data_IF_865071055535
#
_entry.id   IF_865071055535
#
_cell.length_a   1.000
_cell.length_b   1.000
_cell.length_c   1.000
_cell.angle_alpha   90.00
_cell.angle_beta   90.00
_cell.angle_gamma   90.00
#
_symmetry.space_group_name_H-M   'P 1'
#
loop_
_entity.id
_entity.type
_entity.pdbx_description
1 polymer ?
#
# COMPACT_ATOMS: atom_id res chain seq x y z
N UNK A 1 24.77 8.40 -32.49
CA UNK A 1 26.23 7.41 -32.93
C UNK A 1 26.93 9.20 -33.05
N UNK A 2 27.92 9.87 -32.63
CA UNK A 2 28.38 11.10 -32.74
C UNK A 2 29.32 10.98 -33.61
N UNK A 3 29.43 11.34 -35.15
CA UNK A 3 30.43 12.00 -35.68
C UNK A 3 30.87 12.61 -35.52
N UNK A 4 32.76 12.64 -34.91
CA UNK A 4 33.49 13.18 -35.36
C UNK A 4 33.51 13.88 -35.97
N UNK A 5 33.86 15.01 -36.68
CA UNK A 5 34.19 15.69 -37.81
C UNK A 5 35.76 15.15 -38.48
N UNK A 6 35.76 14.01 -39.08
CA UNK A 6 36.97 13.74 -40.33
C UNK A 6 36.28 12.84 -41.22
N UNK A 7 36.43 13.11 -42.46
CA UNK A 7 36.07 12.83 -43.82
C UNK A 7 34.83 12.80 -44.02
N UNK A 8 34.14 14.04 -44.71
CA UNK A 8 33.92 14.35 -45.95
C UNK A 8 32.45 14.06 -46.78
N UNK A 9 31.21 13.55 -45.29
CA UNK A 9 29.83 13.35 -45.71
C UNK A 9 29.08 14.40 -44.90
N UNK A 10 28.94 15.11 -46.10
CA UNK A 10 27.51 16.73 -45.42
C UNK A 10 26.40 15.96 -46.04
N UNK A 11 25.36 15.72 -44.52
CA UNK A 11 24.21 15.39 -44.74
C UNK A 11 22.92 16.61 -45.00
N UNK A 12 22.77 16.28 -46.57
CA UNK A 12 22.29 18.01 -46.82
C UNK A 12 20.71 17.53 -46.96
N UNK A 13 20.03 16.92 -46.71
CA UNK A 13 18.55 15.85 -47.00
C UNK A 13 17.69 14.93 -46.11
N UNK A 14 17.09 15.35 -45.97
CA UNK A 14 16.21 14.25 -45.26
C UNK A 14 14.85 13.81 -45.82
N UNK A 15 14.85 12.39 -46.26
CA UNK A 15 13.49 12.27 -47.21
C UNK A 15 12.78 13.40 -48.00
N UNK A 16 13.99 14.18 -48.78
CA UNK A 16 14.16 15.40 -49.67
C UNK A 16 13.62 16.56 -49.04
N UNK A 17 13.68 17.01 -47.58
CA UNK A 17 13.83 18.05 -47.30
C UNK A 17 15.35 18.61 -46.97
N UNK A 18 15.51 19.28 -46.88
CA UNK A 18 17.08 20.34 -46.61
C UNK A 18 17.12 20.42 -44.87
N UNK A 19 18.03 19.82 -44.57
CA UNK A 19 18.70 20.62 -43.18
C UNK A 19 19.61 20.98 -43.06
N UNK A 20 19.06 22.42 -42.14
CA UNK A 20 20.50 23.32 -41.54
C UNK A 20 20.58 23.01 -40.23
N UNK A 21 21.79 22.89 -39.85
CA UNK A 21 22.15 22.80 -38.44
C UNK A 21 21.10 23.47 -37.70
N UNK A 22 21.10 23.22 -36.42
CA UNK A 22 19.94 23.49 -35.45
C UNK A 22 18.71 23.64 -36.14
N UNK A 23 18.45 23.18 -37.32
CA UNK A 23 17.04 23.46 -37.61
C UNK A 23 16.07 22.12 -37.24
N UNK A 24 14.97 22.13 -36.88
CA UNK A 24 14.33 20.61 -37.02
C UNK A 24 13.39 20.73 -38.01
N UNK A 25 13.45 19.05 -38.52
CA UNK A 25 12.87 18.35 -39.67
C UNK A 25 11.92 17.60 -39.30
N UNK A 26 10.98 18.10 -39.54
CA UNK A 26 9.57 16.62 -39.20
C UNK A 26 9.17 15.83 -40.14
N UNK A 27 9.84 14.47 -39.72
CA UNK A 27 9.16 13.23 -41.05
C UNK A 27 8.34 12.78 -40.29
N UNK A 28 7.51 11.70 -41.36
CA UNK A 28 6.47 11.37 -41.23
C UNK A 28 6.17 10.47 -39.74
N UNK A 29 7.35 10.00 -39.19
CA UNK A 29 7.42 9.40 -37.98
C UNK A 29 8.24 9.93 -36.77
N UNK A 30 8.56 10.70 -36.73
CA UNK A 30 9.77 11.83 -35.73
C UNK A 30 9.91 13.32 -36.03
N UNK A 31 10.84 13.75 -35.37
CA UNK A 31 11.67 15.32 -35.99
C UNK A 31 12.83 14.94 -35.45
N UNK A 32 13.81 14.95 -36.65
CA UNK A 32 15.38 14.85 -36.80
C UNK A 32 15.82 16.27 -36.45
N UNK A 33 16.83 16.72 -35.03
CA UNK A 33 17.79 17.69 -34.93
C UNK A 33 18.93 16.82 -35.38
N UNK A 34 19.35 17.99 -36.51
CA UNK A 34 21.15 18.40 -36.68
C UNK A 34 21.60 19.16 -35.47
N UNK A 35 22.06 18.54 -34.46
CA UNK A 35 23.32 19.68 -33.53
C UNK A 35 24.11 20.54 -34.19
N UNK A 36 24.41 21.64 -34.01
CA UNK A 36 25.68 22.56 -34.45
C UNK A 36 27.25 21.46 -34.46
N UNK A 37 26.86 20.48 -33.28
CA UNK A 37 28.47 19.02 -33.75
C UNK A 37 28.30 18.39 -34.72
N UNK A 38 26.93 18.51 -34.89
CA UNK A 38 26.71 17.23 -36.07
C UNK A 38 26.34 16.04 -35.81
N UNK A 39 26.28 16.04 -34.49
CA UNK A 39 25.21 15.12 -34.34
C UNK A 39 23.81 14.99 -33.99
N UNK A 40 23.26 14.00 -34.90
CA UNK A 40 21.71 13.86 -35.39
C UNK A 40 20.94 13.09 -33.90
N UNK A 41 20.02 13.81 -33.34
CA UNK A 41 18.99 13.56 -32.46
C UNK A 41 17.57 13.29 -33.04
N UNK A 42 17.42 12.24 -33.05
CA UNK A 42 15.85 11.42 -33.83
C UNK A 42 14.52 11.49 -32.48
N UNK A 43 14.36 12.30 -32.56
CA UNK A 43 13.21 12.04 -32.02
C UNK A 43 11.84 11.37 -32.00
N UNK A 44 11.06 10.52 -32.41
CA UNK A 44 10.07 9.85 -32.75
C UNK A 44 8.93 10.80 -32.21
N UNK A 45 7.53 10.69 -33.54
CA UNK A 45 6.74 10.81 -33.03
C UNK A 45 6.23 10.55 -31.80
N UNK A 46 5.67 11.34 -30.82
CA UNK A 46 4.86 10.72 -29.78
C UNK A 46 3.36 10.59 -30.16
N UNK A 47 3.00 9.37 -30.38
CA UNK A 47 1.45 8.96 -31.08
C UNK A 47 0.99 9.39 -29.50
N UNK A 48 -0.18 8.20 -29.32
CA UNK A 48 -1.15 8.42 -28.39
C UNK A 48 0.10 7.46 -27.07
N UNK A 49 0.88 7.20 -27.30
CA UNK A 49 1.96 6.29 -26.11
C UNK A 49 3.55 7.41 -25.95
N UNK A 50 3.38 7.71 -24.34
CA UNK A 50 4.46 8.01 -24.03
C UNK A 50 5.41 7.34 -24.15
N UNK A 51 7.04 8.19 -24.29
CA UNK A 51 7.81 7.18 -24.64
C UNK A 51 8.62 6.13 -23.51
N UNK A 52 9.29 4.95 -24.17
CA UNK A 52 9.46 4.09 -23.60
C UNK A 52 9.70 3.93 -22.26
N UNK A 53 10.64 4.81 -22.34
CA UNK A 53 11.73 5.09 -21.02
C UNK A 53 10.39 5.21 -19.35
N UNK A 54 9.31 6.03 -19.92
CA UNK A 54 8.30 5.60 -18.48
C UNK A 54 7.50 4.92 -18.98
N UNK A 55 6.94 4.30 -19.69
CA UNK A 55 5.75 3.63 -20.25
C UNK A 55 6.25 2.85 -21.20
N UNK A 56 6.81 1.66 -20.40
CA UNK A 56 6.74 0.30 -21.42
C UNK A 56 6.05 -0.53 -21.69
N UNK A 57 6.06 -1.06 -23.06
CA UNK A 57 4.80 -1.81 -23.74
C UNK A 57 4.09 -3.14 -23.04
N UNK A 58 3.41 -3.53 -22.93
CA UNK A 58 2.81 -4.08 -21.75
C UNK A 58 3.69 -5.57 -21.66
N UNK A 59 3.78 -6.14 -23.46
CA UNK A 59 4.57 -7.19 -23.79
C UNK A 59 5.99 -7.61 -22.93
N UNK A 60 6.72 -6.31 -23.07
CA UNK A 60 8.32 -6.14 -21.99
C UNK A 60 8.15 -6.33 -20.70
N UNK A 61 6.76 -5.78 -20.24
CA UNK A 61 6.12 -5.82 -18.82
C UNK A 61 5.89 -7.28 -18.20
N UNK A 62 5.11 -8.05 -19.61
CA UNK A 62 4.85 -9.48 -19.25
C UNK A 62 6.47 -10.43 -19.38
N UNK A 63 7.20 -10.07 -20.23
CA UNK A 63 8.59 -10.94 -20.40
C UNK A 63 9.35 -10.87 -18.91
N UNK A 64 9.56 -9.24 -18.63
CA UNK A 64 10.12 -9.24 -17.17
C UNK A 64 9.19 -9.79 -16.28
N UNK A 65 8.24 -10.05 -15.64
CA UNK A 65 7.80 -10.81 -14.99
C UNK A 65 8.28 -11.91 -15.00
N UNK A 66 8.33 -12.86 -16.43
CA UNK A 66 8.43 -14.43 -16.35
C UNK A 66 10.08 -14.61 -15.74
N UNK A 67 10.91 -13.37 -16.17
CA UNK A 67 12.39 -13.56 -15.52
C UNK A 67 13.00 -13.20 -14.27
N UNK A 68 11.52 -12.38 -13.69
CA UNK A 68 11.61 -12.14 -12.33
C UNK A 68 11.18 -12.98 -11.65
N UNK A 69 10.06 -13.68 -11.45
CA UNK A 69 9.54 -14.75 -10.87
C UNK A 69 10.30 -16.20 -10.87
N UNK A 70 11.32 -16.16 -11.84
CA UNK A 70 12.51 -17.22 -12.17
C UNK A 70 13.88 -16.88 -11.81
N UNK A 71 14.05 -15.15 -11.66
CA UNK A 71 15.79 -15.26 -11.74
C UNK A 71 15.26 -14.40 -10.32
N UNK A 72 14.62 -13.99 -9.75
CA UNK A 72 14.54 -12.83 -8.63
C UNK A 72 14.88 -11.28 -9.41
N UNK A 73 14.73 -10.79 -8.04
CA UNK A 73 15.27 -9.22 -8.30
C UNK A 73 16.42 -8.68 -6.80
N UNK A 74 17.80 -8.75 -7.40
CA UNK A 74 18.65 -8.31 -5.97
C UNK A 74 18.73 -9.36 -5.19
N UNK A 75 19.09 -10.65 -5.84
CA UNK A 75 19.03 -12.06 -5.18
C UNK A 75 17.82 -12.54 -4.53
N UNK A 76 16.77 -11.94 -4.12
CA UNK A 76 15.56 -12.28 -3.31
C UNK A 76 13.95 -12.42 -4.31
N UNK A 77 13.78 -13.71 -4.41
CA UNK A 77 12.36 -14.25 -5.02
C UNK A 77 11.06 -13.02 -5.14
N UNK A 78 10.47 -12.81 -6.20
CA UNK A 78 9.43 -12.32 -6.15
C UNK A 78 8.58 -11.79 -4.92
N UNK A 79 8.33 -13.89 -4.95
CA UNK A 79 7.12 -13.82 -3.71
C UNK A 79 8.03 -14.21 -2.29
N UNK A 80 8.92 -13.87 -1.97
CA UNK A 80 9.39 -13.53 -0.76
C UNK A 80 9.29 -12.42 -0.34
N UNK A 81 9.92 -11.55 -1.41
CA UNK A 81 9.42 -10.19 -1.13
C UNK A 81 7.66 -10.05 -0.71
N UNK A 82 6.98 -10.43 -1.62
CA UNK A 82 5.41 -10.53 -0.90
C UNK A 82 5.13 -10.76 -0.24
N UNK A 83 6.18 -12.05 0.36
CA UNK A 83 5.53 -13.06 1.45
C UNK A 83 5.97 -11.99 2.89
N UNK A 84 7.26 -11.46 2.79
CA UNK A 84 7.96 -10.42 3.98
C UNK A 84 7.08 -9.38 4.18
N UNK A 85 6.28 -8.49 3.07
CA UNK A 85 5.36 -7.40 3.38
C UNK A 85 3.88 -7.83 3.65
N UNK A 86 3.58 -9.31 3.30
CA UNK A 86 2.17 -9.96 4.13
C UNK A 86 2.08 -10.31 5.23
N UNK A 87 3.79 -10.68 5.65
CA UNK A 87 3.57 -11.44 7.28
C UNK A 87 3.96 -10.37 8.27
N UNK A 88 4.20 -9.14 7.55
CA UNK A 88 4.37 -7.62 8.78
C UNK A 88 2.86 -7.45 8.57
N UNK A 89 1.97 -7.15 7.81
CA UNK A 89 1.30 -6.54 7.61
C UNK A 89 -0.26 -7.57 8.89
N UNK A 90 -0.22 -8.99 8.27
CA UNK A 90 -0.53 -9.99 9.26
C UNK A 90 -0.25 -9.27 10.47
N UNK A 91 1.18 -9.46 11.32
CA UNK A 91 1.97 -9.20 12.41
C UNK A 91 1.41 -8.03 13.49
N UNK A 92 1.56 -7.09 12.46
CA UNK A 92 1.02 -5.85 12.67
C UNK A 92 -0.45 -5.63 13.23
N UNK A 93 -1.24 -5.64 12.22
CA UNK A 93 -2.62 -6.00 12.24
C UNK A 93 -3.06 -6.85 13.61
N UNK A 94 -2.27 -7.72 13.52
CA UNK A 94 -2.97 -9.12 14.47
C UNK A 94 -2.55 -8.44 15.92
N UNK A 95 -1.79 -8.02 16.12
CA UNK A 95 -0.89 -7.02 17.48
C UNK A 95 -1.97 -5.90 17.49
N UNK A 96 -2.49 -5.28 16.86
CA UNK A 96 -3.17 -3.94 16.28
C UNK A 96 -4.70 -4.20 17.10
N UNK A 97 -5.11 -5.64 16.54
CA UNK A 97 -6.59 -6.15 16.87
C UNK A 97 -6.43 -6.92 18.57
N UNK A 98 -5.34 -7.25 18.82
CA UNK A 98 -5.36 -7.75 20.54
C UNK A 98 -5.19 -6.56 21.51
N UNK A 99 -4.44 -5.90 21.20
CA UNK A 99 -4.45 -4.60 22.23
C UNK A 99 -5.91 -3.37 22.38
N UNK A 100 -6.27 -3.29 20.88
CA UNK A 100 -7.20 -2.37 20.36
C UNK A 100 -8.63 -2.80 20.66
N UNK A 101 -8.61 -3.88 20.29
CA UNK A 101 -10.44 -4.94 20.61
C UNK A 101 -10.21 -4.39 22.01
N UNK A 102 -9.81 -5.14 22.98
CA UNK A 102 -9.85 -4.99 24.45
C UNK A 102 -9.66 -3.45 25.01
N UNK A 103 -8.81 -2.38 24.47
CA UNK A 103 -9.38 -0.98 24.73
C UNK A 103 -10.34 -0.28 24.33
N UNK A 104 -10.75 -0.78 23.56
CA UNK A 104 -11.63 -0.01 22.77
C UNK A 104 -13.17 -0.60 23.55
N UNK A 105 -13.61 -1.64 24.33
CA UNK A 105 -14.42 -2.32 24.49
C UNK A 105 -13.89 -1.94 26.66
N UNK A 106 -12.70 -1.56 26.90
CA UNK A 106 -12.45 -0.95 27.99
C UNK A 106 -13.02 0.49 28.00
N UNK A 107 -13.12 1.32 26.62
CA UNK A 107 -13.32 2.42 26.88
C UNK A 107 -15.18 2.68 26.44
N UNK A 108 -15.49 1.18 25.87
CA UNK A 108 -17.14 1.65 25.48
C UNK A 108 -17.68 0.97 27.19
N UNK A 109 -17.18 0.47 27.72
CA UNK A 109 -17.91 0.07 28.93
C UNK A 109 -17.35 0.77 30.70
N UNK A 110 -16.42 1.62 30.61
CA UNK A 110 -16.08 2.02 31.49
C UNK A 110 -15.65 4.10 31.45
N UNK A 111 -16.87 4.50 32.44
CA UNK A 111 -16.79 5.98 31.90
C UNK A 111 -14.93 6.49 32.21
N UNK A 112 -14.03 6.04 33.71
CA UNK A 112 -13.34 5.96 33.85
C UNK A 112 -11.93 5.54 32.38
N UNK A 113 -12.18 4.51 31.92
CA UNK A 113 -11.39 4.38 30.81
C UNK A 113 -11.26 5.29 29.72
N UNK A 114 -12.86 5.30 29.22
CA UNK A 114 -13.30 6.69 28.37
C UNK A 114 -12.38 7.92 28.78
N UNK A 115 -12.38 8.37 30.12
CA UNK A 115 -11.53 9.98 29.74
C UNK A 115 -10.92 9.50 30.04
N UNK A 116 -9.42 8.83 30.35
CA UNK A 116 -8.34 8.78 30.05
C UNK A 116 -8.01 8.83 29.03
N UNK A 117 -8.11 7.66 28.03
CA UNK A 117 -8.10 7.02 26.54
C UNK A 117 -8.61 8.32 25.21
N UNK A 118 -9.45 8.54 26.03
CA UNK A 118 -10.62 8.95 24.53
C UNK A 118 -9.49 10.26 23.96
N UNK A 119 -9.05 11.31 24.50
CA UNK A 119 -8.26 12.50 24.07
C UNK A 119 -6.88 12.11 23.58
N UNK A 120 -6.15 11.03 23.85
CA UNK A 120 -5.35 10.08 23.30
C UNK A 120 -5.67 9.38 21.91
N UNK A 121 -6.64 8.89 21.94
CA UNK A 121 -6.93 8.23 20.81
C UNK A 121 -7.74 9.28 19.72
N UNK A 122 -8.56 10.01 20.28
CA UNK A 122 -8.81 11.09 19.32
C UNK A 122 -7.56 12.12 19.01
N UNK A 123 -6.56 12.16 19.74
CA UNK A 123 -5.69 13.04 19.13
C UNK A 123 -4.68 11.94 17.93
N UNK A 124 -4.35 10.68 18.26
CA UNK A 124 -3.74 9.77 17.54
C UNK A 124 -4.46 9.69 16.36
N UNK A 125 -5.58 9.79 15.99
CA UNK A 125 -6.50 9.46 14.72
C UNK A 125 -6.65 10.40 14.01
N UNK A 126 -6.07 11.92 13.47
CA UNK A 126 -5.88 12.28 12.57
C UNK A 126 -3.84 12.10 11.95
N UNK A 127 -3.58 11.69 12.94
CA UNK A 127 -2.27 11.44 12.84
C UNK A 127 -1.74 10.21 11.78
N UNK A 128 -1.08 11.07 10.77
CA UNK A 128 -0.75 9.55 9.57
C UNK A 128 0.57 8.80 10.28
N UNK A 129 0.23 7.29 10.39
CA UNK A 129 1.29 6.24 10.89
C UNK A 129 2.60 6.64 10.31
N UNK A 130 2.36 7.22 9.00
CA UNK A 130 4.03 7.70 7.90
C UNK A 130 4.39 8.71 8.73
N UNK A 131 4.10 9.49 9.10
CA UNK A 131 4.79 10.37 10.17
C UNK A 131 5.38 10.17 11.46
N UNK A 132 5.54 8.90 11.55
CA UNK A 132 5.75 7.93 13.06
C UNK A 132 7.15 7.35 12.56
N UNK A 133 7.22 7.21 11.62
CA UNK A 133 8.65 6.46 10.86
C UNK A 133 9.98 6.72 11.46
N UNK A 134 10.44 8.16 11.42
CA UNK A 134 11.46 8.67 12.05
C UNK A 134 11.38 7.94 13.76
N UNK A 135 10.58 7.80 14.68
CA UNK A 135 10.43 7.79 15.50
C UNK A 135 10.16 6.36 16.20
N UNK A 136 10.34 5.62 14.93
CA UNK A 136 9.89 4.01 14.92
C UNK A 136 11.43 3.66 14.91
N UNK A 137 12.31 4.43 14.01
CA UNK A 137 13.45 4.20 13.66
C UNK A 137 14.47 4.23 14.74
N UNK A 138 14.06 5.38 15.49
CA UNK A 138 14.80 5.87 16.99
C UNK A 138 14.65 4.95 17.64
N UNK A 139 13.31 4.55 18.08
CA UNK A 139 12.87 3.48 19.52
C UNK A 139 13.19 2.21 18.53
N UNK A 140 13.25 1.36 17.97
CA UNK A 140 13.46 0.00 17.74
C UNK A 140 14.32 -0.33 16.37
N UNK A 141 15.08 0.13 15.69
CA UNK A 141 15.77 0.36 14.95
C UNK A 141 15.19 0.67 13.16
N UNK A 142 15.96 -0.05 12.06
CA UNK A 142 15.44 -0.70 10.78
C UNK A 142 15.27 -1.74 10.76
N UNK A 143 14.91 -2.42 11.76
CA UNK A 143 14.81 -3.54 11.41
C UNK A 143 13.21 -4.08 11.17
N UNK A 144 13.46 -5.43 11.10
CA UNK A 144 11.64 -5.90 11.16
C UNK A 144 10.74 -5.81 12.22
N UNK A 145 11.41 -5.28 13.37
CA UNK A 145 10.56 -5.24 14.29
C UNK A 145 9.73 -4.18 14.52
N UNK A 146 10.60 -2.82 14.27
CA UNK A 146 10.30 -1.12 13.77
C UNK A 146 8.97 -1.07 13.12
N UNK A 147 9.21 -1.83 11.32
CA UNK A 147 8.24 -2.03 11.04
C UNK A 147 6.62 -2.78 11.07
N UNK A 148 6.86 -4.01 12.30
CA UNK A 148 5.73 -4.28 12.41
C UNK A 148 5.15 -3.44 13.61
N UNK A 149 5.94 -2.87 14.48
CA UNK A 149 5.79 -1.79 15.10
C UNK A 149 4.42 -0.46 14.77
N UNK A 150 5.29 -0.10 13.94
CA UNK A 150 4.50 0.88 12.96
C UNK A 150 3.32 0.64 12.75
N UNK A 151 2.70 -0.68 11.92
CA UNK A 151 1.64 -1.55 11.22
C UNK A 151 0.85 -1.71 12.33
N UNK A 152 1.10 -1.93 14.00
CA UNK A 152 0.85 -2.19 15.15
C UNK A 152 -0.14 -0.88 15.62
N UNK A 153 0.85 0.35 15.96
CA UNK A 153 0.26 1.34 16.16
C UNK A 153 -0.33 2.10 15.56
N UNK A 154 -0.74 1.72 13.65
CA UNK A 154 -1.69 2.26 12.93
C UNK A 154 -3.04 1.58 12.97
N UNK A 155 -3.21 -0.03 13.09
CA UNK A 155 -4.07 -0.33 13.30
C UNK A 155 -4.50 -0.88 15.12
N UNK A 156 -3.81 -0.50 16.27
CA UNK A 156 -4.23 0.16 17.23
C UNK A 156 -5.43 0.89 17.32
N UNK A 157 -5.58 2.27 17.10
CA UNK A 157 -5.97 3.04 17.13
C UNK A 157 -7.67 2.98 16.47
N UNK A 158 -7.46 2.43 15.00
CA UNK A 158 -9.00 2.34 14.48
C UNK A 158 -9.55 1.01 15.08
N UNK A 159 -8.68 0.05 15.12
CA UNK A 159 -9.41 -0.83 15.92
C UNK A 159 -9.89 -0.69 17.39
N UNK A 160 -9.65 0.53 18.13
CA UNK A 160 -9.34 1.13 19.84
C UNK A 160 -10.97 1.40 19.25
N UNK A 161 -11.18 2.39 17.96
CA UNK A 161 -12.08 3.37 17.97
C UNK A 161 -13.53 2.36 17.12
N UNK A 162 -13.61 1.56 16.17
CA UNK A 162 -14.28 0.61 15.78
C UNK A 162 -14.59 -0.36 17.01
N UNK A 163 -14.11 -1.00 18.24
CA UNK A 163 -14.15 -1.55 19.04
C UNK A 163 -15.20 -0.67 20.13
N UNK A 164 -15.21 0.09 20.19
CA UNK A 164 -15.65 1.44 20.96
C UNK A 164 -17.21 1.84 20.66
N UNK A 165 -16.61 2.09 19.21
CA UNK A 165 -18.20 2.23 18.79
C UNK A 165 -19.19 0.99 18.45
N UNK A 166 -18.52 -0.08 18.06
CA UNK A 166 -19.57 -1.37 18.47
C UNK A 166 -20.28 -1.44 19.62
N UNK A 167 -19.32 -1.69 20.62
CA UNK A 167 -19.74 -1.27 21.64
C UNK A 167 -21.11 -0.19 22.53
N UNK A 168 -20.79 0.91 21.95
CA UNK A 168 -21.89 2.10 22.27
C UNK A 168 -23.03 1.68 21.43
N UNK A 169 -22.99 1.70 20.32
CA UNK A 169 -23.90 1.31 19.58
C UNK A 169 -24.96 0.25 19.80
N UNK A 170 -25.00 -0.82 20.78
CA UNK A 170 -25.50 -1.85 21.44
C UNK A 170 -27.29 -1.00 22.09
N UNK A 171 -28.21 -1.64 21.62
CA UNK A 171 -29.68 -0.71 22.44
C UNK A 171 -29.66 -1.55 23.35
N UNK A 172 -29.95 -0.07 23.81
CA UNK A 172 -30.44 -0.08 25.38
C UNK A 172 -31.38 -1.49 25.72
N UNK A 173 -32.20 -1.43 24.74
CA UNK A 173 -33.33 -2.37 25.27
C UNK A 173 -32.99 -3.87 25.07
N UNK A 174 -31.99 -4.23 24.27
CA UNK A 174 -31.25 -5.78 24.39
C UNK A 174 -30.75 -5.93 25.40
N UNK A 175 -29.81 -4.37 25.83
CA UNK A 175 -29.54 -4.85 27.74
C UNK A 175 -30.08 -4.99 28.68
N UNK A 176 -31.58 -4.03 28.75
CA UNK A 176 -32.48 -4.33 29.89
C UNK A 176 -33.19 -6.00 29.39
N UNK A 177 -33.89 -5.88 28.22
CA UNK A 177 -33.70 -7.24 28.05
C UNK A 177 -33.38 -8.93 28.76
N UNK A 178 -32.04 -8.52 28.58
CA UNK A 178 -31.13 -9.39 29.05
C UNK A 178 -30.74 -9.53 30.94
N UNK A 179 -31.25 -8.23 31.00
CA UNK A 179 -31.29 -8.37 32.76
C UNK A 179 -32.27 -8.58 33.16
N UNK A 180 -33.80 -8.39 32.34
CA UNK A 180 -35.16 -9.01 33.01
C UNK A 180 -34.73 -10.28 32.83
N UNK A 181 -34.00 -11.06 32.28
CA UNK A 181 -33.78 -12.67 31.73
C UNK A 181 -32.75 -12.65 33.12
N UNK A 182 -32.21 -12.02 34.25
CA UNK A 182 -31.07 -12.80 34.87
C UNK A 182 -29.94 -12.82 34.16
N UNK A 183 -29.41 -12.20 33.50
CA UNK A 183 -28.41 -12.39 32.69
C UNK A 183 -26.89 -11.55 33.82
N UNK A 184 -25.74 -12.48 34.12
CA UNK A 184 -25.30 -11.85 34.59
C UNK A 184 -24.11 -10.76 33.78
N UNK A 185 -23.58 -10.21 34.46
CA UNK A 185 -22.59 -8.83 33.62
C UNK A 185 -21.93 -9.74 32.32
N UNK A 186 -21.03 -11.26 33.01
CA UNK A 186 -20.68 -11.79 32.07
C UNK A 186 -21.00 -12.32 30.67
N UNK A 187 -22.51 -12.62 30.73
CA UNK A 187 -23.10 -13.55 29.94
C UNK A 187 -23.95 -11.95 29.18
N UNK A 188 -24.44 -10.73 29.72
CA UNK A 188 -24.43 -9.45 28.86
C UNK A 188 -23.22 -9.32 27.48
N UNK A 189 -22.14 -9.69 28.33
CA UNK A 189 -20.65 -9.01 27.34
C UNK A 189 -20.66 -9.95 26.40
N UNK A 190 -20.62 -11.58 26.94
CA UNK A 190 -19.97 -12.26 25.68
C UNK A 190 -21.62 -12.80 24.68
N UNK A 191 -22.68 -12.73 25.54
CA UNK A 191 -23.85 -13.10 24.62
C UNK A 191 -24.93 -12.07 23.80
N UNK A 192 -24.63 -10.43 24.67
CA UNK A 192 -25.54 -9.06 23.92
C UNK A 192 -24.62 -8.47 23.20
N UNK A 193 -23.07 -7.90 23.90
CA UNK A 193 -22.35 -6.41 23.37
C UNK A 193 -21.89 -7.81 22.55
N UNK A 194 -20.99 -8.43 22.58
CA UNK A 194 -19.76 -8.69 21.64
C UNK A 194 -20.32 -8.96 20.36
N UNK A 195 -21.74 -10.14 20.35
CA UNK A 195 -22.32 -10.31 19.34
C UNK A 195 -22.77 -8.91 18.42
N UNK A 196 -23.48 -8.69 19.14
CA UNK A 196 -23.83 -6.98 18.55
C UNK A 196 -22.77 -6.26 18.10
N UNK A 197 -21.51 -6.14 18.37
CA UNK A 197 -20.24 -5.23 18.18
C UNK A 197 -19.42 -5.86 17.22
N UNK A 198 -19.82 -7.52 16.81
CA UNK A 198 -18.40 -7.97 15.70
C UNK A 198 -18.89 -7.28 14.58
N UNK A 199 -20.23 -6.69 14.16
CA UNK A 199 -20.00 -6.06 13.04
C UNK A 199 -19.33 -4.78 12.35
N UNK A 200 -19.19 -4.02 13.50
CA UNK A 200 -18.77 -2.55 13.64
C UNK A 200 -16.78 -3.07 13.75
N UNK A 201 -16.81 -3.77 14.72
CA UNK A 201 -15.32 -4.09 14.69
C UNK A 201 -15.00 -4.80 13.46
N UNK A 202 -15.49 -5.81 12.57
CA UNK A 202 -15.17 -6.33 11.31
C UNK A 202 -14.84 -5.13 9.99
N UNK A 203 -16.10 -4.29 9.79
CA UNK A 203 -16.37 -2.45 9.51
C UNK A 203 -14.41 -2.33 9.65
N UNK A 204 -14.19 -1.70 10.82
CA UNK A 204 -12.94 -1.11 11.66
C UNK A 204 -11.76 -2.25 10.98
N UNK A 205 -11.60 -3.15 11.12
CA UNK A 205 -10.68 -3.78 10.82
C UNK A 205 -10.65 -4.45 9.83
N UNK A 206 -11.34 -4.13 8.37
CA UNK A 206 -11.12 -3.94 7.09
C UNK A 206 -10.19 -2.46 6.55
N UNK A 207 -10.71 -1.32 7.61
CA UNK A 207 -10.10 0.13 7.25
C UNK A 207 -8.92 -0.21 7.53
N UNK A 208 -8.74 -1.44 8.99
CA UNK A 208 -7.01 -0.44 9.80
C UNK A 208 -5.95 -1.61 8.71
N UNK A 209 -6.92 -2.96 8.22
CA UNK A 209 -5.97 -3.89 6.95
C UNK A 209 -5.76 -2.74 6.18
N UNK A 210 -6.44 -1.99 4.86
CA UNK A 210 -6.12 -1.14 4.04
C UNK A 210 -4.82 -0.25 4.80
N UNK A 211 -5.02 0.45 5.66
CA UNK A 211 -4.62 1.09 5.91
C UNK A 211 -2.64 0.19 6.24
N UNK A 212 -3.05 -0.59 6.54
CA UNK A 212 -1.64 -1.17 7.15
C UNK A 212 -0.97 -1.87 5.61
N UNK A 213 -2.16 -2.02 5.06
CA UNK A 213 -1.28 -2.57 3.52
C UNK A 213 -0.13 -1.25 2.47
N UNK A 214 -1.79 -0.28 3.21
CA UNK A 214 -0.57 1.20 2.05
C UNK A 214 0.67 1.56 2.99
N UNK A 215 0.72 1.19 4.32
CA UNK A 215 1.73 1.54 5.60
C UNK A 215 2.80 0.93 4.92
N UNK A 216 2.62 -0.35 5.28
CA UNK A 216 3.78 -1.59 4.68
C UNK A 216 4.50 -1.20 3.80
N UNK A 217 4.00 -0.54 2.66
CA UNK A 217 4.54 -0.08 1.25
C UNK A 217 5.82 0.57 1.33
N UNK A 218 4.80 1.38 1.95
CA UNK A 218 5.42 3.14 2.28
C UNK A 218 6.53 3.10 3.05
N UNK A 219 6.67 2.41 3.89
CA UNK A 219 7.77 2.08 5.14
C UNK A 219 8.87 1.13 4.91
N UNK A 220 8.93 0.06 3.83
CA UNK A 220 9.72 -0.15 2.85
C UNK A 220 10.50 0.08 2.39
N UNK A 221 10.02 0.97 1.83
CA UNK A 221 10.50 2.22 0.71
C UNK A 221 11.60 3.10 1.24
N UNK A 222 11.51 3.28 2.88
CA UNK A 222 12.28 3.91 3.33
C UNK A 222 13.86 2.98 3.99
N UNK A 223 13.42 2.06 4.97
CA UNK A 223 14.02 1.09 5.36
C UNK A 223 14.31 -0.29 5.81
N UNK A 224 13.91 -0.73 4.49
CA UNK A 224 13.67 -2.31 3.94
C UNK A 224 14.74 -2.83 3.40
N UNK A 225 15.56 -4.00 3.82
CA UNK A 225 16.32 -4.97 2.94
C UNK A 225 15.43 -5.77 2.41
N UNK A 226 14.39 -6.21 2.21
CA UNK A 226 13.00 -7.34 1.36
C UNK A 226 12.22 -6.81 1.77
N UNK A 227 11.30 -7.10 0.88
CA UNK A 227 10.12 -6.28 0.49
C UNK A 227 9.24 -6.34 -0.67
N UNK A 228 7.67 -5.67 -1.02
CA UNK A 228 7.43 -5.57 -2.01
C UNK A 228 8.00 -4.00 -2.81
N UNK A 229 7.30 -3.32 -1.75
CA UNK A 229 8.21 -2.12 -1.85
C UNK A 229 9.58 -1.33 -1.85
N UNK A 230 10.19 -2.38 -1.48
CA UNK A 230 11.96 -2.55 -1.30
C UNK A 230 12.37 -2.58 -2.96
N UNK A 231 11.64 -3.97 -3.45
CA UNK A 231 11.75 -3.67 -4.70
C UNK A 231 11.41 -2.55 -5.84
N UNK A 232 10.29 -2.31 -5.71
CA UNK A 232 9.77 -1.31 -6.52
C UNK A 232 11.10 0.24 -6.25
N UNK A 233 11.47 0.62 -5.22
CA UNK A 233 12.32 1.97 -5.02
C UNK A 233 13.80 0.85 -5.74
N UNK A 234 14.36 0.10 -5.53
CA UNK A 234 15.23 -0.67 -6.02
C UNK A 234 15.56 -0.34 -7.26
N UNK A 235 14.16 -1.03 -7.85
CA UNK A 235 13.81 -0.86 -9.55
C UNK A 235 14.04 1.05 -10.16
N UNK A 236 13.27 1.58 -9.77
CA UNK A 236 13.30 3.63 -9.61
C UNK A 236 14.63 3.52 -9.76
N UNK A 237 15.44 3.39 -8.88
CA UNK A 237 16.89 3.46 -8.67
C UNK A 237 17.70 3.30 -10.15
N UNK A 238 17.48 2.67 -10.99
CA UNK A 238 17.99 2.10 -12.03
C UNK A 238 17.27 2.08 -13.28
N UNK A 239 15.81 2.99 -13.13
CA UNK A 239 15.15 3.21 -14.22
C UNK A 239 14.23 2.16 -14.86
N UNK A 240 14.42 0.62 -14.69
CA UNK A 240 14.00 -0.35 -14.37
C UNK A 240 12.26 -0.38 -14.43
N UNK A 241 11.37 0.73 -15.18
CA UNK A 241 10.29 0.92 -15.00
C UNK A 241 9.27 -0.11 -15.24
N UNK A 242 10.03 -1.13 -16.16
CA UNK A 242 8.94 -2.82 -16.19
C UNK A 242 9.19 -3.14 -14.72
N UNK A 243 9.68 -3.10 -14.09
CA UNK A 243 10.04 -4.03 -12.33
C UNK A 243 8.99 -2.84 -11.33
N UNK A 244 9.40 -2.00 -11.91
CA UNK A 244 8.29 -0.60 -11.01
C UNK A 244 7.13 -1.30 -11.19
N UNK A 245 5.87 -1.26 -12.67
CA UNK A 245 4.82 -1.36 -13.17
C UNK A 245 4.58 -2.68 -12.66
N UNK A 246 5.38 -3.98 -12.67
CA UNK A 246 4.90 -5.65 -12.05
C UNK A 246 4.79 -5.06 -10.76
N UNK A 247 5.89 -4.71 -9.93
CA UNK A 247 5.64 -4.31 -8.33
C UNK A 247 4.11 -3.65 -8.07
N UNK A 248 3.90 -2.37 -8.41
CA UNK A 248 2.88 -1.79 -8.43
C UNK A 248 1.52 -2.94 -8.78
N UNK A 249 1.56 -3.72 -9.61
CA UNK A 249 1.05 -4.11 -10.45
C UNK A 249 0.42 -5.55 -9.21
N UNK A 250 1.52 -5.83 -8.73
CA UNK A 250 1.17 -7.12 -7.99
C UNK A 250 0.70 -6.85 -6.74
N UNK A 251 1.10 -5.71 -6.17
CA UNK A 251 0.73 -4.95 -4.91
C UNK A 251 -0.29 -4.78 -4.82
N UNK A 252 -1.05 -4.22 -6.09
CA UNK A 252 -3.02 -3.94 -6.11
C UNK A 252 -3.31 -4.96 -6.07
N UNK A 253 -3.02 -6.03 -6.99
CA UNK A 253 -4.02 -7.54 -6.64
C UNK A 253 -3.83 -8.17 -5.51
N UNK A 254 -2.18 -7.83 -4.56
CA UNK A 254 -2.54 -8.71 -3.46
C UNK A 254 -3.34 -7.73 -2.31
N UNK A 255 -3.67 -6.10 -2.49
CA UNK A 255 -4.47 -5.38 -2.14
C UNK A 255 -5.68 -5.97 -1.74
N UNK A 256 -5.94 -5.80 -3.43
CA UNK A 256 -7.34 -6.55 -3.53
C UNK A 256 -7.92 -7.58 -3.19
N UNK A 257 -7.22 -8.80 -3.34
CA UNK A 257 -7.12 -9.66 -2.86
C UNK A 257 -7.22 -9.96 -1.19
N UNK A 258 -6.86 -9.41 -0.35
CA UNK A 258 -7.07 -9.36 1.06
C UNK A 258 -8.26 -8.81 1.51
N UNK A 259 -8.65 -7.19 0.77
CA UNK A 259 -9.80 -7.09 0.88
C UNK A 259 -11.11 -7.85 0.33
N UNK A 260 -11.06 -8.43 -0.49
CA UNK A 260 -12.06 -9.41 -1.16
C UNK A 260 -12.15 -10.69 -0.04
N UNK A 261 -10.49 -10.95 0.53
CA UNK A 261 -10.98 -12.40 1.53
C UNK A 261 -11.27 -12.33 3.08
N UNK A 262 -10.93 -10.52 2.94
CA UNK A 262 -11.99 -9.87 3.90
C UNK A 262 -13.00 -9.93 4.29
N UNK A 263 -13.71 -9.39 2.93
CA UNK A 263 -15.27 -9.36 2.79
C UNK A 263 -15.88 -10.64 2.89
N UNK A 264 -14.78 -11.74 2.32
CA UNK A 264 -15.91 -13.04 2.49
C UNK A 264 -15.22 -13.52 3.77
N UNK A 265 -14.61 -13.22 4.58
CA UNK A 265 -14.66 -13.77 5.77
C UNK A 265 -16.04 -13.22 6.82
N UNK A 266 -15.97 -11.93 6.63
CA UNK A 266 -17.46 -11.23 7.34
C UNK A 266 -18.80 -11.35 6.96
N UNK A 267 -18.80 -11.97 5.81
CA UNK A 267 -19.93 -12.57 5.27
C UNK A 267 -20.49 -13.84 6.01
N UNK A 268 -19.10 -14.51 6.11
CA UNK A 268 -19.58 -15.79 6.49
C UNK A 268 -19.44 -16.03 8.24
N UNK A 269 -18.76 -15.28 8.67
CA UNK A 269 -18.09 -15.04 10.32
C UNK A 269 -19.67 -13.88 10.79
N UNK A 270 -20.26 -13.48 10.32
CA UNK A 270 -21.48 -12.03 10.43
C UNK A 270 -22.42 -12.52 9.69
N UNK A 271 -23.06 -13.65 9.40
CA UNK A 271 -24.54 -13.99 8.79
C UNK A 271 -25.03 -12.94 8.99
N UNK A 272 -25.37 -12.51 10.30
CA UNK A 272 -26.36 -11.58 10.88
C UNK A 272 -26.25 -9.89 10.48
N UNK A 273 -25.02 -9.40 10.05
CA UNK A 273 -25.04 -7.99 9.69
C UNK A 273 -26.20 -7.53 8.73
N UNK A 274 -27.31 -6.41 9.13
CA UNK A 274 -28.20 -6.81 8.33
C UNK A 274 -30.01 -7.14 8.53
N UNK A 275 -29.76 -7.29 9.40
CA UNK A 275 -31.00 -8.78 9.74
C UNK A 275 -31.54 -8.19 10.97
N UNK A 276 -31.27 -6.64 11.78
CA UNK A 276 -31.56 -6.51 12.77
C UNK A 276 -32.36 -5.21 12.91
#
# INVERSE_FOLDING_TARGET
IGAKETDGFKIIEINGQPISKNEIVSFGNGEVLLTSKGSMQIRPYAGMTMEALYLPAPENVWKSFVRLNKEGYTNVGLWENVFWSLIRVVLGFALGCLFGIPLGFAMGLSNWFRGWFDPIVEFMRPVPPLALIPLIIIWFGIGEQGKISLLFLAALWIMTIAARAGVSGVNISKVHAAYSLGATKRQLLLKVILPNSLPEIFTGARVAMGVCWGTVVAAELVAAEKGAGKMIIAASKFQLTDIVIIGIIIIGIIGFAIEVLMRKAENRLIPWKGRG
#
